data_IF_889078033718
#
_entry.id   IF_889078033718
#
_cell.length_a   1.000
_cell.length_b   1.000
_cell.length_c   1.000
_cell.angle_alpha   90.00
_cell.angle_beta   90.00
_cell.angle_gamma   90.00
#
_symmetry.space_group_name_H-M   'P 1'
#
loop_
_entity.id
_entity.type
_entity.pdbx_description
1 polymer ?
#
# COMPACT_ATOMS: atom_id res chain seq x y z
N UNK A 1 -7.79 24.85 11.56
CA UNK A 1 -9.09 25.25 11.19
C UNK A 1 -9.13 26.86 10.81
N UNK A 2 -8.49 27.91 11.80
CA UNK A 2 -9.12 29.13 11.45
C UNK A 2 -8.65 29.53 10.08
N UNK A 3 -6.97 28.92 9.57
CA UNK A 3 -6.38 29.25 8.34
C UNK A 3 -7.79 29.19 6.97
N UNK A 4 -8.62 27.88 7.21
CA UNK A 4 -9.18 28.03 6.25
C UNK A 4 -10.93 28.62 6.28
N UNK A 5 -10.96 29.50 7.53
CA UNK A 5 -12.01 30.75 7.59
C UNK A 5 -11.21 31.74 6.75
N UNK A 6 -9.71 32.16 6.39
CA UNK A 6 -9.54 33.04 6.42
C UNK A 6 -9.29 33.39 4.60
N UNK A 7 -10.17 34.76 4.47
CA UNK A 7 -10.33 34.71 3.27
C UNK A 7 -8.81 34.91 2.19
N UNK A 8 -8.27 35.38 2.61
CA UNK A 8 -7.02 35.71 1.25
C UNK A 8 -6.42 34.52 1.45
N UNK A 9 -6.33 33.95 2.51
CA UNK A 9 -6.16 32.21 2.62
C UNK A 9 -6.67 31.08 2.37
N UNK A 10 -7.85 31.09 1.81
CA UNK A 10 -8.58 30.86 0.67
C UNK A 10 -8.27 30.89 -0.62
N UNK A 11 -8.10 31.85 -0.93
CA UNK A 11 -8.11 32.94 -2.62
C UNK A 11 -6.64 32.43 -2.91
N UNK A 12 -5.61 32.04 -2.26
CA UNK A 12 -4.59 31.41 -2.81
C UNK A 12 -4.84 30.01 -3.13
N UNK A 13 -5.46 28.87 -2.50
CA UNK A 13 -5.37 27.59 -3.24
C UNK A 13 -6.50 27.94 -4.38
N UNK A 14 -7.61 29.12 -4.38
CA UNK A 14 -8.63 29.10 -5.42
C UNK A 14 -7.92 29.49 -6.51
N UNK A 15 -7.04 30.49 -6.48
CA UNK A 15 -5.78 31.00 -7.97
C UNK A 15 -5.55 28.86 -8.29
N UNK A 16 -4.83 28.52 -7.38
CA UNK A 16 -4.41 27.21 -7.75
C UNK A 16 -4.79 26.56 -8.14
N UNK A 17 -5.99 26.28 -7.60
CA UNK A 17 -7.07 24.92 -8.09
C UNK A 17 -7.12 25.89 -9.69
N UNK A 18 -7.60 26.80 -10.19
CA UNK A 18 -8.04 27.21 -11.18
C UNK A 18 -6.61 27.19 -11.88
N UNK A 19 -4.90 27.46 -11.93
CA UNK A 19 -4.41 27.40 -12.24
C UNK A 19 -4.14 25.77 -12.60
N UNK A 20 -3.99 24.65 -12.15
CA UNK A 20 -4.17 23.56 -12.57
C UNK A 20 -5.18 23.00 -13.41
N UNK A 21 -6.20 23.74 -13.23
CA UNK A 21 -7.53 23.25 -14.10
C UNK A 21 -6.93 23.80 -15.64
N UNK A 22 -6.20 25.37 -15.51
CA UNK A 22 -5.77 25.70 -17.32
C UNK A 22 -4.71 24.52 -17.79
N UNK A 23 -3.64 24.18 -16.53
CA UNK A 23 -2.45 23.35 -17.29
C UNK A 23 -3.27 21.94 -17.66
N UNK A 24 -4.36 21.65 -16.86
CA UNK A 24 -5.42 20.10 -17.21
C UNK A 24 -5.57 20.65 -18.77
N UNK A 25 -6.34 21.08 -18.83
CA UNK A 25 -6.86 21.62 -19.86
C UNK A 25 -5.92 22.19 -21.74
N UNK A 26 -5.05 23.14 -21.29
CA UNK A 26 -4.64 23.77 -22.13
C UNK A 26 -3.09 22.64 -22.78
N UNK A 27 -2.17 22.26 -21.98
CA UNK A 27 -1.31 21.12 -22.07
C UNK A 27 -1.71 20.48 -23.14
N UNK A 28 -2.53 19.71 -22.69
CA UNK A 28 -2.67 18.28 -23.90
C UNK A 28 -3.23 19.14 -25.50
N UNK A 29 -4.02 20.04 -25.35
CA UNK A 29 -3.67 21.06 -26.49
C UNK A 29 -2.59 21.24 -26.82
N UNK A 30 -1.75 22.06 -26.58
CA UNK A 30 -0.88 22.95 -26.97
C UNK A 30 0.58 21.31 -27.74
N UNK A 31 0.38 20.17 -27.27
CA UNK A 31 0.84 18.77 -27.11
C UNK A 31 0.22 18.39 -28.18
N UNK A 32 -1.01 18.17 -28.46
CA UNK A 32 -1.32 17.99 -29.70
C UNK A 32 -1.22 18.93 -31.26
N UNK A 33 -1.23 19.81 -30.72
CA UNK A 33 -0.52 21.06 -32.04
C UNK A 33 0.77 20.63 -32.21
N UNK A 34 1.59 20.70 -31.30
CA UNK A 34 3.06 20.22 -31.65
C UNK A 34 3.53 18.98 -32.60
N UNK A 35 2.48 18.16 -32.01
CA UNK A 35 2.91 16.50 -32.13
C UNK A 35 2.20 16.59 -33.49
N UNK A 36 1.23 17.72 -34.18
CA UNK A 36 0.83 17.63 -35.62
C UNK A 36 1.81 18.34 -36.30
N UNK A 37 2.18 19.54 -36.04
CA UNK A 37 3.20 20.07 -36.62
C UNK A 37 4.71 19.24 -36.94
N UNK A 38 5.30 18.41 -35.82
CA UNK A 38 6.19 17.79 -36.03
C UNK A 38 6.25 16.51 -37.57
N UNK A 39 4.62 16.27 -37.01
CA UNK A 39 4.34 15.19 -38.07
C UNK A 39 4.25 15.70 -39.69
N UNK A 40 3.48 17.13 -39.53
CA UNK A 40 3.38 17.71 -40.63
C UNK A 40 4.62 18.18 -41.43
N UNK A 41 5.68 18.62 -40.97
CA UNK A 41 6.80 19.05 -41.49
C UNK A 41 7.66 17.87 -41.98
N UNK A 42 7.89 16.39 -40.94
CA UNK A 42 8.48 14.90 -41.39
C UNK A 42 8.15 14.99 -42.54
N UNK A 43 6.61 15.19 -42.81
CA UNK A 43 6.02 14.17 -44.10
C UNK A 43 6.06 15.11 -45.53
N UNK A 44 6.20 16.79 -45.14
CA UNK A 44 6.06 17.62 -46.40
C UNK A 44 7.71 18.07 -46.48
N UNK A 45 8.55 17.23 -46.14
CA UNK A 45 9.90 17.84 -46.27
C UNK A 45 10.88 16.66 -46.83
N UNK A 46 9.88 15.19 -46.91
CA UNK A 46 10.58 14.04 -47.61
C UNK A 46 11.97 13.41 -47.58
N UNK A 47 11.91 14.29 -46.02
CA UNK A 47 13.64 13.81 -45.38
C UNK A 47 14.55 12.69 -45.32
N UNK A 48 15.56 12.22 -46.01
CA UNK A 48 16.31 11.21 -45.26
C UNK A 48 16.01 10.27 -43.95
N UNK A 49 16.09 9.39 -43.87
CA UNK A 49 16.29 9.02 -42.84
C UNK A 49 16.29 9.29 -41.33
N UNK A 50 17.90 10.23 -40.97
CA UNK A 50 18.48 10.23 -40.11
C UNK A 50 17.89 11.94 -39.67
N UNK A 51 17.48 12.18 -40.45
CA UNK A 51 16.29 13.93 -40.16
C UNK A 51 15.35 13.14 -39.45
N UNK A 52 14.15 11.93 -39.73
CA UNK A 52 13.43 11.60 -39.19
C UNK A 52 13.51 10.85 -37.68
N UNK A 53 14.92 10.01 -37.50
CA UNK A 53 15.13 10.22 -36.94
C UNK A 53 15.15 11.21 -36.04
N UNK A 54 16.10 12.22 -35.69
CA UNK A 54 16.15 13.41 -35.17
C UNK A 54 14.62 14.24 -34.41
N UNK A 55 13.79 14.41 -35.43
CA UNK A 55 12.40 14.71 -35.38
C UNK A 55 11.76 13.66 -34.71
N UNK A 56 11.85 12.81 -34.26
CA UNK A 56 11.35 11.84 -33.70
C UNK A 56 11.66 11.53 -32.22
N UNK A 57 13.27 11.74 -31.88
CA UNK A 57 13.82 12.13 -30.85
C UNK A 57 13.72 13.38 -30.03
N UNK A 58 13.19 14.40 -31.09
CA UNK A 58 12.89 15.76 -30.24
C UNK A 58 11.34 15.94 -29.64
N UNK A 59 10.31 15.09 -30.64
CA UNK A 59 9.24 14.74 -30.20
C UNK A 59 8.63 14.39 -29.01
N UNK A 60 9.81 12.77 -28.63
CA UNK A 60 9.65 12.43 -27.31
C UNK A 60 10.22 13.02 -26.20
N UNK A 61 11.11 13.69 -26.29
CA UNK A 61 11.49 14.53 -25.33
C UNK A 61 10.56 15.64 -24.81
N UNK A 62 9.88 15.87 -26.03
CA UNK A 62 8.88 16.72 -25.78
C UNK A 62 7.35 16.62 -25.12
N UNK A 63 7.30 15.32 -25.43
CA UNK A 63 6.08 14.11 -24.83
C UNK A 63 6.12 13.84 -23.31
N UNK A 64 7.55 13.26 -23.19
CA UNK A 64 8.27 13.38 -21.66
C UNK A 64 7.97 14.63 -20.80
N UNK A 65 8.57 15.51 -21.15
CA UNK A 65 7.95 16.96 -20.25
C UNK A 65 6.70 17.08 -20.62
N UNK A 66 5.59 17.10 -21.58
CA UNK A 66 4.26 17.34 -21.19
C UNK A 66 3.55 16.25 -20.36
N UNK A 67 4.06 15.28 -20.41
CA UNK A 67 3.43 13.97 -19.44
C UNK A 67 4.38 14.44 -17.94
N UNK A 68 5.20 15.07 -17.71
CA UNK A 68 5.37 15.78 -16.22
C UNK A 68 4.43 16.58 -15.84
N UNK A 69 4.51 17.72 -16.61
CA UNK A 69 3.45 18.92 -16.70
C UNK A 69 1.87 18.60 -16.00
N UNK A 70 1.98 17.75 -17.02
CA UNK A 70 0.36 17.35 -17.14
C UNK A 70 -0.05 16.40 -15.80
N UNK A 71 0.82 15.74 -15.30
CA UNK A 71 0.63 14.81 -13.92
C UNK A 71 0.92 15.59 -12.59
N UNK A 72 1.39 17.32 -12.77
CA UNK A 72 2.39 17.80 -11.36
C UNK A 72 0.91 18.24 -11.35
N UNK A 73 -0.32 19.17 -11.45
CA UNK A 73 -1.74 18.92 -10.71
C UNK A 73 -2.19 17.86 -10.23
N UNK A 74 -2.29 16.60 -10.81
CA UNK A 74 -2.88 15.61 -9.94
C UNK A 74 -1.71 14.93 -8.90
N UNK A 75 -0.36 15.02 -8.98
CA UNK A 75 0.85 14.65 -7.98
C UNK A 75 0.38 15.97 -7.27
N UNK A 76 0.24 16.84 -7.07
CA UNK A 76 -0.12 17.84 -6.34
C UNK A 76 -1.23 17.69 -5.01
N UNK A 77 -2.31 17.33 -5.71
CA UNK A 77 -3.63 16.89 -5.58
C UNK A 77 -3.16 15.99 -4.49
N UNK A 78 -2.62 14.64 -5.08
CA UNK A 78 -2.71 13.35 -4.54
C UNK A 78 -1.74 13.90 -3.15
N UNK A 79 -0.68 14.26 -3.00
CA UNK A 79 -0.19 14.93 -2.18
C UNK A 79 -0.87 15.94 -1.02
N UNK A 80 -1.82 16.77 -1.38
CA UNK A 80 -2.50 17.19 -0.17
C UNK A 80 -3.87 16.79 0.13
N UNK A 81 -4.39 15.53 -0.79
CA UNK A 81 -5.26 14.80 -0.52
C UNK A 81 -5.40 13.28 0.48
N UNK A 82 -4.43 12.79 -0.25
CA UNK A 82 -4.01 11.53 -0.29
C UNK A 82 -2.70 11.08 1.17
N UNK A 83 -1.85 11.82 0.62
CA UNK A 83 -0.52 11.77 1.40
C UNK A 83 -0.75 12.42 3.22
N UNK A 84 -1.36 13.58 2.63
CA UNK A 84 -1.65 14.06 4.33
C UNK A 84 -2.55 13.95 4.99
N UNK A 85 -3.00 13.65 5.97
CA UNK A 85 -3.53 13.15 6.85
C UNK A 85 -5.17 13.41 6.49
N UNK A 86 -6.03 12.62 6.77
CA UNK A 86 -7.35 13.10 6.45
C UNK A 86 -7.93 14.24 7.30
N UNK A 87 -7.31 14.00 8.32
CA UNK A 87 -7.29 15.27 9.38
C UNK A 87 -6.51 16.63 9.10
N UNK A 88 -5.61 16.53 8.17
CA UNK A 88 -4.98 17.97 7.23
C UNK A 88 -5.67 19.05 7.29
N UNK A 89 -5.33 19.95 8.34
CA UNK A 89 -5.77 21.37 8.12
C UNK A 89 -5.90 22.09 7.03
N UNK A 90 -4.81 21.51 5.98
CA UNK A 90 -4.73 22.21 4.80
C UNK A 90 -5.10 21.23 3.59
N UNK A 91 -5.49 20.30 3.78
CA UNK A 91 -6.90 19.42 2.98
C UNK A 91 -8.48 19.85 2.89
N UNK A 92 -8.44 20.53 4.06
CA UNK A 92 -10.06 21.29 4.21
C UNK A 92 -9.98 22.69 3.86
N UNK A 93 -8.95 23.33 4.00
CA UNK A 93 -8.75 24.43 3.28
C UNK A 93 -8.50 24.36 1.59
N UNK A 94 -8.23 23.77 1.04
CA UNK A 94 -7.90 23.36 -0.16
C UNK A 94 -9.30 22.72 -1.03
N UNK A 95 -9.96 21.98 -0.10
CA UNK A 95 -11.19 21.66 -1.11
C UNK A 95 -12.35 22.46 -0.52
N UNK A 96 -12.30 23.28 0.76
CA UNK A 96 -13.35 24.56 0.94
C UNK A 96 -12.97 25.80 -0.03
N UNK A 97 -11.70 26.11 -0.65
CA UNK A 97 -11.35 26.92 -1.57
C UNK A 97 -12.65 27.12 -2.54
N UNK A 98 -13.26 27.66 -2.91
CA UNK A 98 -14.23 28.39 -3.36
C UNK A 98 -14.28 29.90 -3.51
N UNK A 99 -15.28 30.64 -4.62
CA UNK A 99 -15.15 31.87 -4.40
C UNK A 99 -16.08 32.28 -3.72
N UNK A 100 -17.47 31.29 -3.59
CA UNK A 100 -18.13 31.79 -2.65
C UNK A 100 -17.98 31.57 -1.04
N UNK A 101 -17.56 30.23 -0.69
CA UNK A 101 -16.91 30.32 0.85
C UNK A 101 -15.95 31.52 0.79
N UNK A 102 -14.93 32.19 -0.24
CA UNK A 102 -13.87 33.76 0.06
C UNK A 102 -14.96 34.57 0.20
N UNK A 103 -16.12 34.49 -0.33
CA UNK A 103 -17.11 35.68 -0.02
C UNK A 103 -18.05 35.74 1.16
N UNK A 104 -18.52 34.72 1.43
CA UNK A 104 -18.85 34.24 2.75
C UNK A 104 -17.85 34.48 3.59
N UNK A 105 -16.59 34.74 4.02
CA UNK A 105 -15.75 34.67 4.99
C UNK A 105 -15.33 36.36 5.38
N UNK A 106 -15.62 36.60 3.16
CA UNK A 106 -15.27 38.16 3.75
C UNK A 106 -15.89 39.15 4.38
N UNK A 107 -17.38 38.65 4.48
CA UNK A 107 -18.27 38.98 4.95
C UNK A 107 -19.05 39.34 6.32
N UNK A 108 -17.83 37.55 6.96
CA UNK A 108 -18.05 37.91 8.68
C UNK A 108 -17.05 38.46 9.25
N UNK A 109 -17.48 38.94 10.41
CA UNK A 109 -16.35 39.31 11.68
C UNK A 109 -15.15 38.16 11.73
N UNK A 110 -14.37 38.59 12.32
CA UNK A 110 -12.91 37.63 12.85
C UNK A 110 -13.48 36.75 14.10
N UNK A 111 -14.82 37.17 15.04
CA UNK A 111 -14.92 36.22 15.73
C UNK A 111 -15.92 35.01 15.25
N UNK A 112 -16.95 35.67 14.12
CA UNK A 112 -17.75 34.87 13.27
C UNK A 112 -16.89 33.99 12.93
N UNK A 113 -15.65 33.98 12.22
CA UNK A 113 -14.78 33.28 11.48
C UNK A 113 -14.57 31.99 12.70
N UNK A 114 -13.58 32.44 13.47
CA UNK A 114 -13.33 31.73 14.38
C UNK A 114 -14.31 30.33 14.99
N UNK A 115 -15.22 30.99 15.03
CA UNK A 115 -16.82 29.95 15.38
C UNK A 115 -16.87 29.11 14.69
N UNK A 116 -17.34 29.36 13.75
CA UNK A 116 -17.43 28.27 12.20
C UNK A 116 -16.49 27.99 11.78
N UNK A 117 -15.44 27.97 12.48
CA UNK A 117 -13.80 27.14 12.60
C UNK A 117 -13.74 26.07 13.54
N UNK A 118 -14.32 26.51 14.74
CA UNK A 118 -14.63 25.31 15.80
C UNK A 118 -15.65 24.44 15.27
N UNK A 119 -16.80 25.19 15.07
CA UNK A 119 -17.82 24.33 14.94
C UNK A 119 -17.83 23.47 13.58
N UNK A 120 -16.71 23.44 12.37
CA UNK A 120 -16.48 22.52 11.49
C UNK A 120 -15.10 21.44 11.90
N UNK A 121 -14.74 21.88 13.00
CA UNK A 121 -14.09 21.02 13.96
C UNK A 121 -14.48 20.16 14.61
N UNK A 122 -15.51 20.98 15.03
CA UNK A 122 -16.11 19.75 16.27
C UNK A 122 -17.31 18.40 14.96
N UNK A 123 -17.49 18.85 13.76
CA UNK A 123 -18.56 18.49 12.49
C UNK A 123 -17.40 17.22 12.40
N UNK A 124 -16.56 17.56 11.78
CA UNK A 124 -15.07 16.59 11.58
C UNK A 124 -14.86 15.46 11.88
N UNK A 125 -14.72 16.13 13.44
CA UNK A 125 -14.22 15.09 14.47
C UNK A 125 -15.70 13.86 14.96
N UNK A 126 -16.61 14.61 14.72
CA UNK A 126 -18.21 13.50 14.87
C UNK A 126 -17.88 13.13 13.36
N UNK A 127 -17.51 13.12 12.42
CA UNK A 127 -17.87 12.10 10.98
C UNK A 127 -16.54 11.31 11.36
N UNK A 128 -15.87 11.45 12.30
CA UNK A 128 -14.33 10.54 11.83
C UNK A 128 -15.15 9.97 12.91
N UNK A 129 -15.76 10.07 14.21
CA UNK A 129 -16.04 9.31 14.78
C UNK A 129 -17.18 7.80 14.77
N UNK A 130 -18.22 8.77 13.93
CA UNK A 130 -19.13 8.14 13.37
C UNK A 130 -18.82 7.25 12.05
N UNK A 131 -17.55 7.41 11.25
CA UNK A 131 -17.05 6.63 10.53
C UNK A 131 -16.02 5.23 11.60
N UNK A 132 -15.35 5.66 12.37
CA UNK A 132 -15.29 4.46 13.78
C UNK A 132 -16.17 3.17 13.62
N UNK A 133 -17.20 4.19 13.87
CA UNK A 133 -18.43 3.23 14.65
C UNK A 133 -19.42 2.15 13.71
N UNK A 134 -19.12 3.37 12.45
CA UNK A 134 -19.92 2.21 11.29
C UNK A 134 -18.68 1.27 10.82
N UNK A 135 -17.51 1.35 10.76
CA UNK A 135 -16.19 0.30 10.52
C UNK A 135 -16.09 -0.54 11.56
N UNK A 136 -16.83 -0.40 12.81
CA UNK A 136 -17.02 -0.87 14.32
C UNK A 136 -18.23 -2.12 14.37
N UNK A 137 -19.62 -1.38 13.58
CA UNK A 137 -20.53 -2.31 13.06
C UNK A 137 -20.00 -3.28 11.85
N UNK A 138 -19.47 -2.66 10.59
CA UNK A 138 -19.31 -3.78 9.47
C UNK A 138 -18.33 -4.84 10.00
N UNK A 139 -17.39 -4.60 11.21
CA UNK A 139 -16.13 -5.68 11.51
C UNK A 139 -16.87 -6.29 12.84
N UNK A 140 -18.08 -5.76 13.22
CA UNK A 140 -18.93 -7.29 14.20
C UNK A 140 -19.84 -7.89 13.14
N UNK A 141 -20.94 -6.93 12.35
CA UNK A 141 -21.62 -7.75 11.25
C UNK A 141 -20.26 -8.71 10.51
N UNK A 142 -19.33 -8.82 9.85
CA UNK A 142 -18.22 -9.51 9.19
C UNK A 142 -18.44 -11.17 10.08
N UNK A 143 -17.76 -10.14 11.63
CA UNK A 143 -17.73 -11.54 12.58
C UNK A 143 -18.69 -12.36 13.16
N UNK A 144 -20.32 -11.66 13.15
CA UNK A 144 -21.27 -12.56 13.12
C UNK A 144 -22.14 -13.37 12.04
N UNK A 145 -21.76 -12.89 10.43
CA UNK A 145 -21.56 -13.84 9.34
C UNK A 145 -20.41 -14.52 9.50
N UNK A 146 -19.78 -14.37 9.90
CA UNK A 146 -18.02 -15.54 9.79
C UNK A 146 -18.72 -16.62 11.19
N UNK A 147 -19.47 -16.17 12.16
CA UNK A 147 -19.57 -16.61 12.86
C UNK A 147 -20.81 -17.75 12.85
N UNK A 148 -21.89 -17.42 11.74
CA UNK A 148 -22.90 -18.13 10.95
C UNK A 148 -23.21 -18.70 10.42
N UNK A 149 -21.59 -18.74 8.80
CA UNK A 149 -21.17 -19.65 8.33
C UNK A 149 -20.38 -20.45 8.59
N UNK A 150 -19.77 -20.57 9.94
CA UNK A 150 -19.02 -21.43 10.94
C UNK A 150 -20.35 -22.38 11.11
N UNK A 151 -21.65 -21.99 11.25
CA UNK A 151 -22.50 -23.22 12.27
C UNK A 151 -22.94 -23.84 10.54
N UNK A 152 -23.28 -23.41 9.93
CA UNK A 152 -24.13 -23.57 8.29
C UNK A 152 -22.52 -24.51 7.44
N UNK A 153 -21.29 -24.35 7.78
CA UNK A 153 -20.38 -25.22 7.07
C UNK A 153 -20.42 -26.28 7.78
N UNK A 154 -20.64 -26.66 8.66
CA UNK A 154 -20.15 -27.96 9.98
C UNK A 154 -21.26 -28.60 9.56
N UNK A 155 -22.25 -28.70 8.70
CA UNK A 155 -22.98 -29.06 7.97
C UNK A 155 -23.12 -29.52 6.68
N UNK A 156 -22.04 -29.45 5.79
CA UNK A 156 -21.74 -29.36 4.27
C UNK A 156 -20.41 -29.57 4.18
N UNK A 157 -19.54 -30.91 4.29
CA UNK A 157 -18.44 -31.03 3.55
C UNK A 157 -17.99 -30.47 2.49
N UNK A 158 -17.86 -29.84 1.61
CA UNK A 158 -17.06 -30.04 0.22
C UNK A 158 -15.73 -28.97 -0.54
N UNK A 159 -15.05 -29.82 -0.78
CA UNK A 159 -13.75 -29.49 -1.29
C UNK A 159 -13.68 -29.03 -2.70
N UNK A 160 -12.76 -27.96 -2.55
CA UNK A 160 -12.51 -27.64 -4.24
C UNK A 160 -10.88 -26.64 -3.90
N UNK A 161 -10.09 -27.63 -4.26
CA UNK A 161 -8.98 -27.02 -4.49
C UNK A 161 -8.48 -27.52 -5.91
N UNK A 162 -8.31 -26.96 -6.99
CA UNK A 162 -7.61 -27.02 -8.23
C UNK A 162 -6.30 -26.72 -8.09
N UNK A 163 -5.54 -27.61 -8.67
CA UNK A 163 -4.16 -27.95 -8.78
C UNK A 163 -3.70 -26.51 -9.91
N UNK A 164 -2.91 -25.92 -9.96
CA UNK A 164 -2.01 -24.62 -10.75
C UNK A 164 -0.67 -25.81 -10.55
N UNK A 165 -0.15 -25.58 -11.73
CA UNK A 165 1.04 -26.61 -11.90
C UNK A 165 2.31 -25.45 -11.91
N UNK A 166 2.80 -25.64 -10.59
CA UNK A 166 4.35 -24.56 -10.24
C UNK A 166 5.48 -25.92 -9.56
N UNK A 167 6.48 -25.59 -10.03
CA UNK A 167 7.67 -26.52 -9.74
C UNK A 167 8.47 -25.88 -8.53
N UNK A 168 8.36 -26.29 -7.61
CA UNK A 168 9.18 -25.85 -6.47
C UNK A 168 10.17 -27.09 -6.31
N UNK A 169 11.53 -26.73 -5.75
CA UNK A 169 12.73 -27.57 -5.35
C UNK A 169 12.13 -28.36 -3.63
N UNK A 170 11.49 -27.56 -3.30
CA UNK A 170 11.55 -28.07 -1.92
C UNK A 170 9.65 -28.74 -2.23
N UNK A 171 9.70 -29.42 -1.79
CA UNK A 171 8.20 -30.78 -1.99
C UNK A 171 7.45 -30.73 -1.32
N UNK A 172 7.29 -29.68 -0.08
CA UNK A 172 6.64 -29.42 1.01
C UNK A 172 5.89 -27.44 0.19
N UNK A 173 6.42 -27.15 -0.53
CA UNK A 173 6.31 -25.89 -0.83
C UNK A 173 5.42 -26.00 -2.40
N UNK A 174 3.98 -26.09 -2.05
CA UNK A 174 3.35 -26.28 -3.24
C UNK A 174 2.36 -25.12 -3.90
N UNK A 175 2.10 -24.58 -5.52
CA UNK A 175 1.37 -23.64 -5.48
C UNK A 175 -0.16 -24.24 -5.88
N UNK A 176 -0.88 -23.41 -5.24
CA UNK A 176 -2.12 -23.79 -4.74
C UNK A 176 -3.15 -22.65 -5.55
N UNK A 177 -4.46 -22.63 -5.64
CA UNK A 177 -5.19 -21.57 -6.25
C UNK A 177 -6.71 -21.51 -5.26
N UNK A 178 -7.20 -20.26 -5.44
CA UNK A 178 -7.81 -20.37 -3.94
C UNK A 178 -8.91 -19.36 -4.86
N UNK A 179 -10.04 -19.76 -5.00
CA UNK A 179 -11.35 -19.21 -5.24
C UNK A 179 -12.28 -18.51 -4.43
N UNK A 180 -11.94 -17.30 -3.72
CA UNK A 180 -12.64 -16.70 -2.93
C UNK A 180 -13.21 -15.25 -3.52
N UNK A 181 -13.08 -14.17 -2.81
CA UNK A 181 -13.13 -12.84 -3.88
C UNK A 181 -13.04 -12.34 -5.09
N UNK A 182 -11.81 -12.87 -5.32
CA UNK A 182 -10.85 -13.19 -6.77
C UNK A 182 -10.33 -14.45 -6.34
N UNK A 183 -9.67 -14.87 -7.79
CA UNK A 183 -9.26 -15.82 -7.85
C UNK A 183 -7.52 -15.29 -6.94
N UNK A 184 -6.86 -16.66 -6.58
CA UNK A 184 -5.51 -16.28 -6.03
C UNK A 184 -5.01 -17.40 -6.03
N UNK A 185 -3.44 -17.17 -6.59
CA UNK A 185 -2.67 -18.43 -6.89
C UNK A 185 -1.47 -18.05 -5.58
N UNK A 186 -1.39 -18.88 -5.01
CA UNK A 186 -0.25 -18.61 -3.79
C UNK A 186 0.26 -20.17 -3.28
N UNK A 187 1.66 -19.17 -3.17
CA UNK A 187 2.35 -20.54 -2.60
C UNK A 187 2.03 -21.14 -1.37
N UNK A 188 2.48 -22.08 -0.93
CA UNK A 188 2.12 -22.58 0.80
C UNK A 188 3.37 -23.74 1.18
N UNK A 189 3.35 -23.51 2.49
CA UNK A 189 4.65 -24.45 2.98
C UNK A 189 3.35 -25.30 4.07
N UNK A 190 3.44 -26.17 4.51
CA UNK A 190 2.99 -26.93 5.79
C UNK A 190 4.06 -27.90 6.20
N UNK A 191 4.62 -28.01 7.19
CA UNK A 191 5.33 -28.37 7.67
C UNK A 191 4.99 -30.13 8.08
N UNK A 192 5.75 -30.76 7.92
CA UNK A 192 5.69 -31.98 8.20
C UNK A 192 5.34 -32.56 9.99
N UNK A 193 5.37 -32.04 10.38
CA UNK A 193 5.31 -31.87 11.74
C UNK A 193 5.05 -30.41 12.25
N UNK A 194 3.20 -30.19 12.08
CA UNK A 194 2.65 -29.07 12.49
C UNK A 194 1.53 -29.44 14.01
N UNK A 195 1.97 -28.09 14.93
CA UNK A 195 1.05 -27.58 15.94
C UNK A 195 -0.06 -28.23 15.51
N UNK A 196 -1.27 -28.35 16.95
CA UNK A 196 -2.99 -28.48 16.67
C UNK A 196 -3.42 -27.23 16.27
N UNK A 197 -2.47 -26.13 16.72
CA UNK A 197 -2.54 -24.59 16.56
C UNK A 197 -1.28 -24.06 16.20
N UNK A 198 -0.78 -24.25 14.74
CA UNK A 198 0.32 -23.38 13.87
C UNK A 198 0.16 -21.73 14.02
N UNK A 199 1.36 -21.35 13.83
CA UNK A 199 1.20 -19.83 13.34
C UNK A 199 1.28 -19.84 11.96
N UNK A 200 0.82 -18.67 11.68
CA UNK A 200 1.08 -18.20 9.70
C UNK A 200 1.68 -16.76 9.64
N UNK A 201 2.63 -17.00 8.69
CA UNK A 201 3.03 -16.36 8.08
C UNK A 201 2.48 -16.21 6.89
N UNK A 202 2.48 -14.85 6.75
CA UNK A 202 1.84 -14.51 5.18
C UNK A 202 3.07 -13.51 4.41
N UNK A 203 3.76 -13.83 3.17
CA UNK A 203 4.40 -12.93 2.90
C UNK A 203 3.76 -12.20 1.14
N UNK A 204 3.95 -11.04 1.43
CA UNK A 204 3.51 -10.06 0.30
C UNK A 204 4.47 -9.82 -0.65
N UNK A 205 4.88 -10.23 -1.60
CA UNK A 205 5.93 -10.08 -3.08
C UNK A 205 5.95 -8.85 -3.49
N UNK A 206 6.84 -8.37 -4.16
CA UNK A 206 7.23 -7.01 -4.70
C UNK A 206 6.87 -6.97 -5.96
N UNK A 207 6.97 -5.44 -6.94
CA UNK A 207 6.31 -5.52 -8.21
C UNK A 207 7.00 -6.75 -8.93
N UNK A 208 8.59 -7.07 -8.99
CA UNK A 208 8.90 -7.92 -9.79
C UNK A 208 8.07 -9.06 -10.54
N UNK A 209 7.40 -9.46 -9.22
CA UNK A 209 6.78 -10.91 -9.00
C UNK A 209 5.28 -10.71 -9.59
N UNK A 210 4.70 -9.90 -9.76
CA UNK A 210 3.32 -9.71 -10.03
C UNK A 210 2.56 -10.23 -11.25
N UNK A 211 1.58 -11.57 -11.09
CA UNK A 211 0.87 -12.58 -11.79
C UNK A 211 1.68 -13.27 -12.91
N UNK A 212 3.02 -13.23 -11.75
CA UNK A 212 3.92 -14.34 -11.98
C UNK A 212 4.09 -15.68 -10.28
N UNK A 213 3.47 -16.70 -10.19
CA UNK A 213 3.70 -17.24 -8.84
C UNK A 213 5.21 -18.04 -8.91
N UNK A 214 5.83 -17.83 -9.71
CA UNK A 214 6.87 -18.95 -10.07
C UNK A 214 8.23 -17.93 -9.87
N UNK A 215 8.41 -16.49 -10.04
CA UNK A 215 9.58 -15.76 -9.91
C UNK A 215 9.18 -15.43 -8.40
N UNK A 216 8.33 -15.70 -7.48
CA UNK A 216 8.66 -15.75 -6.28
C UNK A 216 9.19 -16.84 -5.94
N UNK A 217 9.58 -17.93 -6.38
CA UNK A 217 10.38 -18.88 -5.61
C UNK A 217 12.26 -18.57 -5.93
N UNK A 218 12.38 -17.12 -6.45
CA UNK A 218 13.79 -16.62 -6.67
C UNK A 218 14.55 -15.51 -5.84
N UNK A 219 13.16 -15.06 -5.08
CA UNK A 219 13.17 -13.87 -3.93
C UNK A 219 12.64 -13.81 -3.04
N UNK A 220 12.90 -13.17 -1.98
CA UNK A 220 12.68 -12.95 -0.71
C UNK A 220 12.07 -13.95 0.03
N UNK A 221 11.61 -14.31 0.98
CA UNK A 221 11.11 -15.47 2.07
C UNK A 221 10.57 -17.02 1.73
N UNK A 222 9.79 -16.58 0.09
CA UNK A 222 9.82 -17.70 -0.41
C UNK A 222 11.10 -18.73 -1.18
N UNK A 223 11.91 -17.73 -1.67
CA UNK A 223 13.48 -18.26 -1.98
C UNK A 223 13.96 -19.48 -0.73
N UNK A 224 14.20 -18.60 0.43
CA UNK A 224 14.57 -19.43 1.13
C UNK A 224 14.04 -20.79 2.06
N UNK A 225 12.30 -20.71 1.93
CA UNK A 225 11.52 -21.83 1.49
C UNK A 225 11.97 -22.65 0.46
N UNK A 226 12.27 -22.01 -0.35
CA UNK A 226 12.56 -23.58 -1.98
C UNK A 226 13.07 -23.86 -1.85
N UNK A 227 14.77 -22.88 -1.54
CA UNK A 227 15.82 -23.71 -1.49
C UNK A 227 16.36 -24.30 -0.27
N UNK A 228 15.33 -24.95 0.57
CA UNK A 228 15.72 -25.86 2.05
C UNK A 228 16.29 -25.02 3.06
N UNK A 229 16.69 -23.85 2.97
CA UNK A 229 17.27 -23.22 4.50
C UNK A 229 16.40 -23.06 5.23
N UNK A 230 15.17 -22.82 4.99
CA UNK A 230 14.13 -22.98 6.18
C UNK A 230 13.29 -23.89 6.70
N UNK A 231 14.29 -25.35 6.17
CA UNK A 231 13.70 -26.97 6.89
C UNK A 231 12.85 -26.85 8.19
N UNK A 232 13.17 -26.17 9.15
CA UNK A 232 12.95 -26.62 10.68
C UNK A 232 11.75 -25.22 11.25
N UNK A 233 10.82 -24.89 9.91
CA UNK A 233 9.97 -23.75 9.93
C UNK A 233 8.76 -24.60 10.14
N UNK A 234 8.17 -23.66 11.56
CA UNK A 234 7.37 -24.03 12.73
C UNK A 234 6.40 -23.47 12.32
N UNK A 235 5.93 -22.83 10.97
CA UNK A 235 4.37 -22.30 10.97
C UNK A 235 4.27 -22.75 9.50
N UNK A 236 2.86 -22.68 9.66
CA UNK A 236 2.37 -22.25 7.66
C UNK A 236 2.63 -21.15 7.61
N UNK A 237 3.19 -21.48 5.90
CA UNK A 237 3.78 -20.16 5.03
C UNK A 237 2.65 -19.69 4.21
N UNK A 238 2.34 -19.02 3.88
CA UNK A 238 1.66 -18.62 2.54
C UNK A 238 2.50 -17.18 1.64
N UNK A 239 2.67 -17.65 0.37
CA UNK A 239 2.67 -15.98 -0.18
C UNK A 239 1.61 -16.13 -1.11
N UNK A 240 0.82 -15.36 -1.05
CA UNK A 240 0.03 -14.85 -2.23
C UNK A 240 0.47 -14.19 -3.89
N UNK A 241 -0.40 -14.52 -4.69
CA UNK A 241 0.44 -13.62 -6.04
C UNK A 241 -0.70 -12.39 -6.33
N UNK A 242 -0.73 -11.22 -6.50
CA UNK A 242 -0.91 -10.48 -7.02
C UNK A 242 -0.76 -9.82 -8.61
N UNK A 243 -1.57 -10.12 -9.40
CA UNK A 243 -1.72 -10.05 -10.98
C UNK A 243 -1.69 -8.26 -11.00
N UNK A 244 -2.58 -7.62 -10.46
CA UNK A 244 -3.10 -6.57 -10.17
C UNK A 244 -2.02 -5.06 -9.81
N UNK A 245 -0.59 -5.86 -9.23
CA UNK A 245 0.32 -5.11 -8.52
C UNK A 245 0.30 -4.38 -7.66
N UNK A 246 -1.02 -4.77 -6.98
CA UNK A 246 -1.57 -3.26 -5.94
C UNK A 246 -2.15 -4.13 -4.54
N UNK A 247 -1.48 -4.62 -3.64
CA UNK A 247 -1.80 -4.96 -2.47
C UNK A 247 -2.82 -4.60 -1.71
N UNK A 248 -3.31 -2.84 -1.88
CA UNK A 248 -4.11 -1.88 -1.88
C UNK A 248 -5.40 -2.29 -2.07
N UNK A 249 -5.80 -2.60 -3.26
CA UNK A 249 -6.45 -3.40 -4.39
C UNK A 249 -7.02 -4.86 -3.88
N UNK A 250 -6.07 -5.51 -3.67
CA UNK A 250 -6.46 -6.54 -3.45
C UNK A 250 -6.50 -7.12 -2.15
N UNK A 251 -6.49 -6.39 -1.31
CA UNK A 251 -6.21 -6.40 0.43
C UNK A 251 -7.43 -7.07 0.91
N UNK A 252 -8.85 -6.99 0.46
CA UNK A 252 -9.82 -8.35 0.67
C UNK A 252 -10.05 -9.71 0.06
N UNK A 253 -9.21 -9.67 -1.05
CA UNK A 253 -8.99 -10.88 -1.37
C UNK A 253 -7.97 -11.47 -0.86
N UNK A 254 -6.77 -11.12 0.00
CA UNK A 254 -5.73 -11.33 0.33
C UNK A 254 -5.89 -12.00 1.93
N UNK A 255 -6.74 -10.89 2.50
CA UNK A 255 -7.79 -11.68 3.65
C UNK A 255 -8.57 -12.73 3.18
N UNK A 256 -9.56 -12.26 2.56
CA UNK A 256 -10.18 -13.73 2.37
C UNK A 256 -9.27 -15.21 1.89
N UNK A 257 -8.25 -15.24 1.38
CA UNK A 257 -7.37 -16.42 1.32
C UNK A 257 -6.53 -16.43 2.54
N UNK A 258 -6.26 -15.73 3.56
CA UNK A 258 -6.06 -15.87 4.87
C UNK A 258 -6.69 -16.41 5.82
N UNK A 259 -8.66 -15.68 5.73
CA UNK A 259 -9.29 -16.73 6.43
C UNK A 259 -10.01 -18.09 5.90
N UNK A 260 -9.26 -18.20 4.78
CA UNK A 260 -9.43 -19.38 4.50
C UNK A 260 -8.45 -20.61 4.93
N UNK A 261 -7.33 -20.60 4.97
CA UNK A 261 -5.75 -20.86 6.12
C UNK A 261 -6.21 -21.22 6.91
N UNK A 262 -6.90 -19.90 7.96
CA UNK A 262 -6.90 -20.20 9.18
C UNK A 262 -7.84 -21.45 9.59
N UNK A 263 -8.80 -21.27 8.35
CA UNK A 263 -10.18 -21.92 9.10
C UNK A 263 -9.78 -23.92 8.49
N UNK A 264 -8.68 -23.91 7.15
CA UNK A 264 -8.04 -25.10 6.64
C UNK A 264 -7.58 -25.77 7.85
N UNK A 265 -6.15 -25.01 8.61
CA UNK A 265 -5.33 -25.53 9.40
C UNK A 265 -5.82 -25.22 10.73
N UNK A 266 -6.80 -24.22 11.36
CA UNK A 266 -7.17 -24.28 12.66
C UNK A 266 -5.79 -23.78 13.16
N UNK A 267 -5.10 -22.41 12.38
CA UNK A 267 -4.29 -21.55 12.95
C UNK A 267 -4.62 -20.37 14.06
N UNK A 268 -3.44 -20.61 15.19
CA UNK A 268 -3.58 -20.03 16.04
C UNK A 268 -3.41 -18.63 16.16
N UNK A 269 -4.51 -17.90 16.14
CA UNK A 269 -5.18 -16.46 15.72
C UNK A 269 -4.38 -15.10 16.76
N UNK A 270 -3.27 -15.69 18.17
CA UNK A 270 -2.65 -14.66 18.16
C UNK A 270 -0.61 -14.84 17.98
N UNK A 271 -0.73 -15.94 16.71
CA UNK A 271 0.35 -16.08 15.83
C UNK A 271 0.52 -15.65 14.52
N UNK A 272 -0.66 -14.92 14.10
CA UNK A 272 -0.32 -14.91 12.51
C UNK A 272 0.63 -13.51 12.07
N UNK A 273 1.79 -13.76 11.27
CA UNK A 273 2.53 -13.07 11.15
C UNK A 273 2.42 -12.09 9.63
N UNK A 274 2.67 -11.02 8.77
CA UNK A 274 2.78 -10.27 7.89
C UNK A 274 3.80 -9.75 7.53
N UNK A 275 4.53 -10.01 6.28
CA UNK A 275 5.81 -9.66 5.77
C UNK A 275 5.30 -9.20 4.39
N UNK A 276 6.46 -8.35 3.91
CA UNK A 276 6.71 -8.27 2.57
C UNK A 276 7.86 -7.59 1.85
N UNK A 277 7.74 -7.45 1.21
CA UNK A 277 9.07 -7.13 0.48
C UNK A 277 8.79 -5.27 -0.95
N UNK A 278 9.58 -4.73 -0.77
CA UNK A 278 8.94 -3.27 -1.76
C UNK A 278 7.38 -2.64 -2.49
N UNK A 279 6.77 -3.16 -2.96
CA UNK A 279 5.38 -3.41 -3.14
C UNK A 279 4.90 -4.11 -2.01
N UNK A 280 5.43 -5.20 -1.86
CA UNK A 280 4.84 -6.15 -0.58
C UNK A 280 5.44 -5.39 0.81
N UNK A 281 6.10 -4.66 1.21
CA UNK A 281 6.55 -3.74 2.29
C UNK A 281 5.33 -2.74 2.44
N UNK A 282 5.33 -2.35 1.31
CA UNK A 282 3.91 -1.04 1.51
C UNK A 282 2.93 -2.30 1.62
N UNK A 283 2.47 -3.43 0.98
CA UNK A 283 1.47 -3.70 1.56
C UNK A 283 1.40 -4.61 3.21
N UNK A 284 2.57 -4.76 3.24
CA UNK A 284 2.43 -5.21 4.83
C UNK A 284 2.05 -3.73 5.56
N UNK A 285 2.05 -2.67 5.41
CA UNK A 285 1.84 -1.43 6.01
C UNK A 285 0.16 -1.36 6.12
N UNK A 286 -0.14 -1.24 4.42
CA UNK A 286 -1.66 -1.58 4.25
C UNK A 286 -2.40 -2.30 5.02
N UNK A 287 -1.85 -3.71 4.56
CA UNK A 287 -2.76 -4.92 5.30
C UNK A 287 -2.85 -5.03 7.04
N UNK A 288 -1.91 -4.52 7.65
CA UNK A 288 -1.97 -3.56 9.27
C UNK A 288 -2.87 -2.62 9.90
N UNK A 289 -2.74 -1.63 9.00
CA UNK A 289 -4.04 -0.55 8.58
C UNK A 289 -5.09 -1.01 8.50
N UNK A 290 -5.41 -1.75 7.45
CA UNK A 290 -6.92 -2.09 6.91
C UNK A 290 -7.46 -3.43 7.97
N UNK A 291 -6.92 -3.66 8.66
CA UNK A 291 -6.82 -5.07 9.76
C UNK A 291 -6.60 -4.37 10.85
N UNK A 292 -6.69 -3.45 11.58
CA UNK A 292 -6.08 -3.21 12.96
C UNK A 292 -6.41 -4.48 13.77
N UNK A 293 -6.05 -4.92 14.61
CA UNK A 293 -5.52 -6.36 15.82
C UNK A 293 -5.79 -7.51 14.78
N UNK A 294 -5.86 -7.95 13.61
CA UNK A 294 -6.07 -9.13 13.45
C UNK A 294 -4.66 -10.00 13.49
N UNK A 295 -3.08 -9.00 12.63
CA UNK A 295 -1.78 -9.58 12.89
C UNK A 295 -1.22 -9.51 14.26
N UNK A 296 0.03 -10.62 13.94
CA UNK A 296 -0.10 -10.37 15.97
C UNK A 296 1.93 -9.69 15.55
N UNK A 297 2.29 -9.86 14.36
CA UNK A 297 3.28 -8.95 14.65
C UNK A 297 3.54 -8.79 12.86
N UNK A 298 4.80 -8.05 12.90
CA UNK A 298 4.47 -7.50 11.11
C UNK A 298 5.81 -6.85 10.77
N UNK A 299 6.28 -7.59 9.71
CA UNK A 299 7.61 -7.24 9.01
C UNK A 299 8.06 -6.59 7.91
N UNK A 300 7.46 -5.16 7.85
CA UNK A 300 7.84 -4.61 6.21
C UNK A 300 9.40 -4.66 5.78
N UNK A 301 9.51 -5.08 4.96
CA UNK A 301 11.07 -4.66 4.11
C UNK A 301 11.03 -3.71 2.93
N UNK A 302 11.51 -2.50 3.08
CA UNK A 302 11.63 -1.56 2.32
C UNK A 302 10.25 -0.90 1.95
N UNK A 303 9.21 -0.59 3.03
CA UNK A 303 7.88 -0.54 3.02
C UNK A 303 7.94 0.92 3.82
N UNK A 304 6.75 1.58 3.24
CA UNK A 304 6.45 3.15 3.90
C UNK A 304 5.30 3.04 4.57
N UNK A 305 5.04 3.53 5.70
CA UNK A 305 3.27 3.53 6.25
C UNK A 305 2.93 4.41 5.55
N UNK A 306 1.74 4.14 5.68
CA UNK A 306 0.92 5.75 4.90
C UNK A 306 -0.87 5.94 6.13
N UNK A 307 -1.10 5.05 6.76
CA UNK A 307 -1.76 5.74 7.85
C UNK A 307 -1.33 6.51 9.02
N UNK A 308 -2.44 7.10 10.00
CA UNK A 308 -2.09 7.48 11.20
C UNK A 308 -1.66 6.82 12.03
N UNK A 309 -0.41 6.80 12.96
CA UNK A 309 0.97 6.18 13.72
C UNK A 309 -0.47 5.60 14.71
N UNK A 310 -1.34 6.34 15.18
CA UNK A 310 -2.45 5.43 15.77
C UNK A 310 -2.91 3.96 15.20
N UNK A 311 -2.86 3.71 14.23
CA UNK A 311 -3.03 2.79 13.17
C UNK A 311 -2.40 1.20 13.76
N UNK A 312 -0.98 1.83 13.89
CA UNK A 312 0.20 0.83 14.29
C UNK A 312 0.71 0.59 15.96
N UNK A 313 0.33 1.20 16.66
CA UNK A 313 0.37 1.19 17.90
C UNK A 313 0.36 -0.06 18.64
N UNK A 314 -0.78 -1.07 18.87
CA UNK A 314 -1.47 -2.11 18.80
C UNK A 314 -0.18 -3.30 18.39
N UNK A 315 0.28 -3.21 16.90
CA UNK A 315 1.23 -4.18 16.71
C UNK A 315 2.76 -4.23 16.83
N UNK A 316 3.45 -5.27 17.28
CA UNK A 316 4.96 -5.03 17.26
C UNK A 316 5.53 -5.08 15.62
N UNK A 317 6.40 -4.64 15.20
CA UNK A 317 6.81 -4.07 14.31
C UNK A 317 8.27 -4.18 14.28
N UNK A 318 8.74 -4.64 13.12
CA UNK A 318 10.59 -4.79 12.86
C UNK A 318 10.26 -4.11 11.20
N UNK A 319 10.49 -2.94 10.88
CA UNK A 319 11.12 -2.36 9.56
C UNK A 319 12.12 -2.44 9.23
N UNK A 320 12.80 -2.97 8.15
CA UNK A 320 14.20 -2.99 7.60
C UNK A 320 14.06 -2.38 6.04
N UNK A 321 15.04 -1.09 6.60
CA UNK A 321 15.77 -0.96 5.26
C UNK A 321 17.05 -0.84 5.14
N UNK A 322 17.43 -1.48 4.16
CA UNK A 322 19.19 -1.04 3.32
C UNK A 322 19.66 0.11 3.46
N UNK A 323 20.83 -0.19 4.17
CA UNK A 323 21.44 1.30 4.37
C UNK A 323 21.63 2.34 3.17
N UNK A 324 22.08 1.88 2.12
CA UNK A 324 22.13 2.00 0.89
C UNK A 324 21.14 2.22 -0.10
N UNK A 325 20.23 2.08 0.39
CA UNK A 325 18.57 2.30 -0.41
C UNK A 325 18.61 3.67 -0.93
N UNK A 326 17.08 4.18 -1.43
CA UNK A 326 16.72 5.76 -1.42
C UNK A 326 16.68 6.34 0.23
N UNK A 327 16.53 7.37 -0.23
CA UNK A 327 16.54 8.38 1.00
C UNK A 327 14.59 8.09 1.37
N UNK A 328 14.08 7.98 0.37
CA UNK A 328 12.52 7.37 0.40
C UNK A 328 12.25 6.50 1.50
N UNK A 329 12.49 5.46 1.24
CA UNK A 329 12.29 4.82 2.31
C UNK A 329 13.31 4.62 3.67
N UNK A 330 14.03 4.98 4.24
CA UNK A 330 14.74 5.64 4.98
C UNK A 330 13.95 6.81 5.69
N UNK A 331 13.95 7.49 5.08
CA UNK A 331 13.03 8.77 5.76
C UNK A 331 11.75 8.85 5.99
N UNK A 332 10.84 7.74 5.50
CA UNK A 332 9.82 7.43 5.78
C UNK A 332 9.39 6.47 7.02
N UNK A 333 10.92 5.44 7.26
CA UNK A 333 10.64 4.73 8.24
C UNK A 333 11.35 5.76 9.32
N UNK A 334 12.43 6.42 9.26
CA UNK A 334 12.85 7.55 10.19
C UNK A 334 11.77 8.45 11.07
N UNK A 335 10.79 8.91 10.63
CA UNK A 335 10.17 9.70 10.37
C UNK A 335 8.68 9.48 11.41
N UNK A 336 8.61 8.03 11.12
CA UNK A 336 7.18 7.43 11.23
C UNK A 336 7.39 6.86 13.08
N UNK A 337 8.89 6.05 12.72
CA UNK A 337 8.48 4.79 13.73
C UNK A 337 8.79 5.36 15.13
N UNK A 338 9.60 6.50 15.51
CA UNK A 338 9.97 6.83 16.48
C UNK A 338 8.45 7.79 17.52
N UNK A 339 7.70 8.27 16.21
CA UNK A 339 6.09 8.56 16.74
C UNK A 339 4.95 7.33 16.70
N UNK A 340 5.34 6.13 16.42
CA UNK A 340 4.83 4.88 17.01
C UNK A 340 4.78 4.66 18.05
N UNK A 341 6.26 4.86 18.90
CA UNK A 341 6.91 4.19 19.74
C UNK A 341 6.51 5.36 20.84
N UNK A 342 6.55 6.76 20.68
CA UNK A 342 6.41 8.16 21.48
C UNK A 342 4.30 8.15 22.14
N UNK A 343 3.73 7.05 21.48
CA UNK A 343 1.85 6.90 21.71
C UNK A 343 1.95 5.58 22.40
N UNK A 344 2.97 4.72 22.72
CA UNK A 344 3.20 3.69 23.51
C UNK A 344 3.27 2.57 22.68
N UNK A 345 3.72 2.64 21.27
CA UNK A 345 3.70 1.35 20.11
C UNK A 345 4.97 0.90 20.59
N UNK A 346 5.46 -0.63 19.60
CA UNK A 346 6.49 -1.46 19.83
C UNK A 346 6.89 -1.28 18.06
N UNK A 347 7.75 -0.29 17.77
CA UNK A 347 7.85 -0.34 16.32
C UNK A 347 9.67 0.03 16.79
N UNK A 348 10.28 -0.88 15.47
CA UNK A 348 11.58 -0.69 15.63
C UNK A 348 12.12 -0.69 14.00
N UNK A 349 13.14 0.21 13.83
CA UNK A 349 13.85 0.29 12.15
C UNK A 349 15.76 -0.31 12.39
N UNK A 350 15.26 -1.05 11.48
CA UNK A 350 16.54 -1.55 11.29
C UNK A 350 17.37 -1.04 10.11
N UNK A 351 18.54 -0.88 10.32
CA UNK A 351 19.08 -0.75 8.94
C UNK A 351 20.02 -1.83 8.48
N UNK A 352 20.11 -2.02 7.64
CA UNK A 352 20.49 -3.34 7.40
C UNK A 352 21.62 -2.85 6.41
N UNK A 353 22.99 -3.41 7.07
CA UNK A 353 24.00 -3.09 6.60
C UNK A 353 24.52 -3.78 5.14
N UNK A 354 25.87 -3.57 4.52
CA UNK A 354 26.47 -3.84 3.60
C UNK A 354 27.17 -5.98 4.15
N UNK A 355 26.54 -6.73 2.81
CA UNK A 355 26.29 -6.71 1.73
C UNK A 355 24.68 -7.03 1.59
N UNK A 356 23.81 -6.31 2.11
CA UNK A 356 22.64 -6.85 2.37
C UNK A 356 21.48 -5.47 2.02
N UNK A 357 22.47 -4.28 2.04
CA UNK A 357 22.11 -3.19 1.90
C UNK A 357 21.67 -1.80 1.10
N UNK A 358 21.01 -2.61 -0.15
CA UNK A 358 20.64 -2.23 -1.08
C UNK A 358 19.15 -3.18 -1.22
N UNK A 359 18.20 -2.16 -2.30
CA UNK A 359 16.97 -2.61 -2.37
C UNK A 359 17.11 -4.04 -3.21
N UNK A 360 17.45 -4.55 -4.15
CA UNK A 360 17.76 -6.08 -3.99
C UNK A 360 18.52 -6.96 -3.29
N UNK A 361 18.80 -6.70 -2.59
CA UNK A 361 19.53 -7.33 -1.51
C UNK A 361 18.71 -7.56 0.06
N UNK A 362 18.19 -6.13 0.32
CA UNK A 362 17.94 -6.19 1.86
C UNK A 362 16.89 -7.43 1.79
N UNK A 363 16.38 -7.69 1.47
CA UNK A 363 15.54 -9.04 1.11
C UNK A 363 16.01 -10.33 1.54
N UNK A 364 17.64 -10.19 1.62
CA UNK A 364 18.41 -11.53 2.18
C UNK A 364 17.86 -11.62 3.71
N UNK A 365 17.53 -10.45 4.19
CA UNK A 365 17.11 -10.68 5.95
C UNK A 365 16.09 -11.64 6.20
N UNK A 366 15.47 -12.43 5.10
CA UNK A 366 14.45 -13.33 5.54
C UNK A 366 15.23 -15.03 5.13
N UNK A 367 16.51 -14.81 5.26
CA UNK A 367 17.48 -15.94 5.80
C UNK A 367 18.23 -15.77 6.84
N UNK A 368 17.92 -14.79 7.66
CA UNK A 368 18.17 -14.11 9.04
C UNK A 368 17.69 -15.40 10.40
N UNK A 369 18.35 -16.06 10.73
CA UNK A 369 17.73 -17.07 11.62
C UNK A 369 16.83 -16.04 13.40
N UNK A 370 17.29 -15.07 13.59
CA UNK A 370 16.80 -14.36 14.60
C UNK A 370 15.59 -13.67 14.22
N UNK A 371 15.48 -12.81 12.82
CA UNK A 371 14.05 -12.23 12.31
C UNK A 371 13.26 -13.63 12.62
N UNK A 372 13.37 -14.98 11.82
CA UNK A 372 12.46 -15.86 11.59
C UNK A 372 12.28 -16.67 13.46
N UNK A 373 13.31 -16.71 14.44
CA UNK A 373 12.63 -16.51 15.82
C UNK A 373 11.77 -15.44 16.22
N UNK A 374 11.95 -14.24 15.85
CA UNK A 374 10.96 -13.13 16.33
C UNK A 374 9.37 -13.04 15.43
N UNK A 375 9.73 -13.26 14.00
CA UNK A 375 8.34 -13.91 13.49
C UNK A 375 7.32 -14.98 14.32
N UNK A 376 8.23 -15.97 14.70
CA UNK A 376 7.58 -17.50 15.40
C UNK A 376 7.37 -17.20 16.51
N UNK A 377 8.34 -16.39 17.98
CA UNK A 377 8.25 -16.32 19.04
C UNK A 377 6.74 -15.92 19.80
#
# INVERSE_FOLDING_TARGET
MELCTDPNFLQVFYILKIAFKIVLTIVPIIFMFMLFKDMFIAVVNSKPDDELKNVFSKSIKRFIAAIIIYFLPSLFTYIFTDLAPVDSTMNVCFENASIENINKYKNMSEEERKEEAEKRKEEMNNAAAERDKLEKEKNDKIKAEIEEKKKQEQLTGGNGTSSVTGTSSNPNLVLKSYSGIKNVNYWELVPENISNKPALVVFLHGSGECGSPNSMLNTGHPKFMNNGSLNNYDAIFIAPNTASCSWSSDAASTKDLIDHVIKEYNIDMNHIVITGHSLGGNGTWNMIDKYPGFFSKAVPVSGCPTASKERYANIPIRSYVGASESSYYKSCNTNYIPGINNIGGNAEYILVPSPNDNHGTVINVYGDSELINWMLS
#
